data_IF_039691705888
#
_entry.id   IF_039691705888
#
_cell.length_a   1.000
_cell.length_b   1.000
_cell.length_c   1.000
_cell.angle_alpha   90.00
_cell.angle_beta   90.00
_cell.angle_gamma   90.00
#
_symmetry.space_group_name_H-M   'P 1'
#
loop_
_entity.id
_entity.type
_entity.pdbx_description
1 polymer ?
#
# COMPACT_ATOMS: atom_id res chain seq x y z
N UNK A 1 4.69 -18.12 10.24
CA UNK A 1 3.46 -18.86 10.71
C UNK A 1 2.65 -18.43 9.29
N UNK A 2 1.99 -19.44 8.54
CA UNK A 2 1.31 -19.31 7.57
C UNK A 2 -0.10 -18.62 7.99
N UNK A 3 -0.49 -17.07 8.16
CA UNK A 3 -1.71 -17.09 9.16
C UNK A 3 -2.91 -16.86 7.75
N UNK A 4 -3.89 -17.60 8.09
CA UNK A 4 -4.95 -17.55 6.89
C UNK A 4 -5.48 -16.31 7.14
N UNK A 5 -5.53 -15.74 5.61
CA UNK A 5 -6.37 -14.24 5.93
C UNK A 5 -7.60 -14.24 5.55
N UNK A 6 -8.21 -13.40 5.93
CA UNK A 6 -8.28 -12.30 6.72
C UNK A 6 -7.23 -12.52 8.17
N UNK A 7 -6.60 -11.68 8.43
CA UNK A 7 -6.14 -11.57 9.93
C UNK A 7 -6.99 -10.76 10.35
N UNK A 8 -8.14 -11.26 11.48
CA UNK A 8 -8.80 -10.31 12.12
C UNK A 8 -8.30 -9.80 13.80
N UNK A 9 -8.66 -8.57 13.89
CA UNK A 9 -8.01 -7.47 15.25
C UNK A 9 -9.40 -6.55 15.56
N UNK A 10 -9.49 -6.65 17.19
CA UNK A 10 -9.80 -5.64 17.81
C UNK A 10 -9.58 -4.08 17.65
N UNK A 11 -10.07 -3.15 17.06
CA UNK A 11 -9.52 -1.70 16.98
C UNK A 11 -9.01 -1.47 17.88
N UNK A 12 -9.10 -1.48 19.25
CA UNK A 12 -8.10 -1.18 20.47
C UNK A 12 -6.98 -1.83 20.29
N UNK A 13 -6.61 -2.86 19.63
CA UNK A 13 -5.67 -3.95 19.56
C UNK A 13 -4.95 -3.67 18.44
N UNK A 14 -4.82 -2.88 17.55
CA UNK A 14 -4.19 -2.66 16.27
C UNK A 14 -2.68 -2.49 16.52
N UNK A 15 -2.15 -1.77 17.61
CA UNK A 15 -0.63 -1.59 18.24
C UNK A 15 0.04 -2.86 18.52
N UNK A 16 -0.79 -4.00 18.53
CA UNK A 16 -0.25 -5.69 18.37
C UNK A 16 0.29 -5.96 16.93
N UNK A 17 -0.26 -5.15 16.10
CA UNK A 17 0.25 -5.53 14.32
C UNK A 17 1.41 -4.79 14.32
N UNK A 18 2.08 -4.18 15.18
CA UNK A 18 3.32 -3.90 14.88
C UNK A 18 4.63 -4.51 14.65
N UNK A 19 5.23 -4.54 13.86
CA UNK A 19 6.71 -4.94 13.59
C UNK A 19 6.15 -6.14 12.91
N UNK A 20 4.47 -6.62 12.26
CA UNK A 20 4.23 -8.27 12.02
C UNK A 20 3.76 -7.76 10.20
N UNK A 21 4.38 -8.88 9.52
CA UNK A 21 3.78 -9.13 8.40
C UNK A 21 1.98 -9.61 7.95
N UNK A 22 1.28 -9.07 8.20
CA UNK A 22 -0.01 -8.96 7.87
C UNK A 22 -0.12 -9.99 6.95
N UNK A 23 0.54 -10.10 5.70
CA UNK A 23 0.24 -11.15 4.51
C UNK A 23 0.79 -10.18 3.08
N UNK A 24 -0.12 -11.56 2.32
CA UNK A 24 0.52 -11.37 1.01
C UNK A 24 -1.07 -11.48 0.20
N UNK A 25 -1.15 -10.27 -0.59
CA UNK A 25 -2.48 -10.71 -1.22
C UNK A 25 -3.12 -11.48 -2.35
N UNK A 26 -3.67 -11.82 -3.01
CA UNK A 26 -3.99 -12.47 -3.64
C UNK A 26 -3.25 -11.74 -4.97
N UNK A 27 -2.71 -12.61 -6.42
CA UNK A 27 -2.30 -12.27 -7.42
C UNK A 27 -3.50 -11.60 -8.17
N UNK A 28 -3.23 -10.33 -8.90
CA UNK A 28 -3.81 -9.95 -10.07
C UNK A 28 -3.27 -9.26 -11.39
N UNK A 29 -3.90 -9.69 -12.61
CA UNK A 29 -3.16 -9.65 -14.20
C UNK A 29 -3.61 -8.21 -13.48
N UNK A 30 -2.57 -7.15 -14.55
CA UNK A 30 -2.63 -5.87 -15.29
C UNK A 30 -2.96 -5.71 -16.70
N UNK A 31 -4.18 -5.97 -17.41
CA UNK A 31 -4.17 -6.05 -18.81
C UNK A 31 -4.21 -4.76 -19.36
N UNK A 32 -4.24 -4.68 -20.53
CA UNK A 32 -4.33 -3.36 -21.41
C UNK A 32 -5.47 -2.25 -21.55
N UNK A 33 -6.66 -3.11 -20.83
CA UNK A 33 -8.19 -2.50 -20.82
C UNK A 33 -8.32 -1.82 -19.64
N UNK A 34 -7.25 -2.14 -17.82
CA UNK A 34 -7.17 -1.53 -16.85
C UNK A 34 -6.17 -0.57 -17.41
N UNK A 35 -5.35 -0.02 -17.99
CA UNK A 35 -4.16 0.89 -18.78
C UNK A 35 -4.62 1.52 -19.43
N UNK A 36 -5.36 1.37 -20.57
CA UNK A 36 -6.26 2.46 -20.71
C UNK A 36 -7.08 3.12 -20.31
N UNK A 37 -8.10 2.47 -19.74
CA UNK A 37 -9.28 2.97 -18.75
C UNK A 37 -8.57 4.07 -17.72
N UNK A 38 -7.47 3.93 -16.63
CA UNK A 38 -6.69 4.30 -15.85
C UNK A 38 -5.92 5.98 -16.47
N UNK A 39 -5.53 5.53 -17.76
CA UNK A 39 -5.19 6.80 -18.94
C UNK A 39 -6.35 7.95 -18.93
N UNK A 40 -7.53 7.12 -19.06
CA UNK A 40 -8.80 7.73 -19.40
C UNK A 40 -9.24 9.02 -18.05
N UNK A 41 -8.92 8.23 -17.12
CA UNK A 41 -9.66 8.66 -16.07
C UNK A 41 -8.27 9.52 -15.22
N UNK A 42 -7.45 9.69 -15.60
CA UNK A 42 -6.15 10.80 -15.26
C UNK A 42 -5.59 11.45 -16.17
N UNK A 43 -6.21 11.25 -17.74
CA UNK A 43 -4.95 12.07 -18.25
C UNK A 43 -4.35 11.79 -19.19
N UNK A 44 -3.54 10.76 -18.14
CA UNK A 44 -2.16 10.31 -18.86
C UNK A 44 -2.40 8.95 -19.98
N UNK A 45 -2.33 9.74 -21.38
CA UNK A 45 -2.16 9.31 -22.48
C UNK A 45 -0.40 9.28 -22.56
N UNK A 46 0.33 9.28 -21.69
CA UNK A 46 2.00 9.15 -22.09
C UNK A 46 2.07 7.78 -23.14
N UNK A 47 2.44 7.91 -24.38
CA UNK A 47 2.63 6.59 -25.54
C UNK A 47 3.20 5.22 -24.72
N UNK A 48 3.93 5.67 -23.77
CA UNK A 48 4.02 4.02 -23.07
C UNK A 48 2.79 3.74 -22.38
N UNK A 49 2.34 4.15 -22.01
CA UNK A 49 1.41 3.33 -21.39
C UNK A 49 -0.50 2.94 -22.68
N UNK A 50 -0.31 3.94 -23.80
CA UNK A 50 -1.59 3.45 -24.52
C UNK A 50 -1.10 2.87 -26.16
N UNK A 51 -0.28 3.78 -26.55
CA UNK A 51 0.95 3.42 -27.89
C UNK A 51 1.27 2.04 -27.96
N UNK A 52 0.23 0.98 -28.18
CA UNK A 52 0.65 -0.59 -28.23
C UNK A 52 1.68 -0.44 -29.23
N UNK A 53 1.47 -0.21 -30.38
CA UNK A 53 3.06 -0.31 -31.28
C UNK A 53 3.92 0.42 -31.21
N UNK A 54 3.74 1.51 -31.16
CA UNK A 54 5.21 2.18 -30.44
C UNK A 54 5.98 1.29 -29.20
N UNK A 55 5.20 0.66 -28.25
CA UNK A 55 5.66 0.48 -27.38
C UNK A 55 6.05 -1.02 -27.04
N UNK A 56 5.54 -1.74 -27.83
CA UNK A 56 5.81 -3.61 -28.44
C UNK A 56 7.09 -3.05 -29.24
N UNK A 57 7.75 -2.08 -29.92
CA UNK A 57 9.17 -1.55 -30.91
C UNK A 57 9.98 -1.62 -29.71
N UNK A 58 9.18 -0.17 -28.99
CA UNK A 58 10.79 0.38 -28.13
C UNK A 58 10.80 0.14 -26.74
N UNK A 59 9.61 -0.40 -26.10
CA UNK A 59 9.74 -1.10 -24.78
C UNK A 59 9.33 -2.23 -24.46
N UNK A 60 9.08 -3.47 -25.37
CA UNK A 60 8.77 -4.58 -25.76
C UNK A 60 7.28 -4.81 -25.16
N UNK A 61 6.65 -4.28 -25.13
CA UNK A 61 5.08 -4.04 -24.60
C UNK A 61 4.83 -2.66 -23.82
N UNK A 62 3.48 -2.12 -24.03
CA UNK A 62 3.05 -1.38 -22.95
C UNK A 62 3.42 -1.01 -21.15
N UNK A 63 4.08 -0.54 -21.06
CA UNK A 63 3.98 -0.11 -19.09
C UNK A 63 2.97 0.34 -18.58
N UNK A 64 2.46 -0.83 -17.69
CA UNK A 64 1.42 0.42 -16.53
C UNK A 64 1.65 1.53 -16.16
N UNK A 65 0.83 2.59 -15.96
CA UNK A 65 0.84 3.64 -14.85
C UNK A 65 1.22 3.55 -13.16
N UNK A 66 2.72 4.44 -13.06
CA UNK A 66 2.82 3.93 -11.89
C UNK A 66 1.38 4.23 -10.52
N UNK A 67 1.09 5.26 -11.08
CA UNK A 67 0.18 5.68 -10.33
C UNK A 67 -1.59 4.47 -10.14
N UNK A 68 -1.60 3.78 -11.61
CA UNK A 68 -2.33 2.87 -11.42
C UNK A 68 -2.21 1.76 -10.49
N UNK A 69 -0.98 1.39 -10.24
CA UNK A 69 -0.25 0.38 -9.22
C UNK A 69 -0.62 0.53 -7.96
N UNK A 70 -0.40 2.22 -7.46
CA UNK A 70 -0.96 2.50 -6.45
C UNK A 70 -2.01 2.82 -6.03
N UNK A 71 -2.84 3.10 -6.86
CA UNK A 71 -4.45 3.29 -6.65
C UNK A 71 -5.15 1.40 -6.61
N UNK A 72 -4.17 0.33 -6.99
CA UNK A 72 -4.62 -1.04 -6.55
C UNK A 72 -4.25 -1.71 -5.32
N UNK A 73 -3.47 -0.56 -4.53
CA UNK A 73 -3.25 -1.27 -2.72
C UNK A 73 -4.49 -0.73 -2.10
N UNK A 74 -5.35 -0.58 -2.02
CA UNK A 74 -6.31 -0.66 -1.34
C UNK A 74 -7.34 -1.88 -1.32
N UNK A 75 -7.70 -1.88 -2.73
CA UNK A 75 -8.29 -3.68 -3.62
C UNK A 75 -7.48 -4.85 -3.12
N UNK A 76 -6.49 -4.62 -3.00
CA UNK A 76 -5.41 -5.93 -2.26
C UNK A 76 -5.15 -6.13 -1.15
N UNK A 77 -5.14 -4.92 0.06
CA UNK A 77 -4.70 -5.02 0.77
C UNK A 77 -6.05 -5.03 1.62
N UNK A 78 -7.37 -4.10 1.66
CA UNK A 78 -8.35 -4.38 2.74
C UNK A 78 -8.49 -6.00 2.90
N UNK A 79 -8.49 -6.58 2.00
CA UNK A 79 -9.46 -8.10 2.10
C UNK A 79 -8.15 -8.84 3.25
N UNK A 80 -7.15 -8.17 3.16
CA UNK A 80 -5.87 -9.26 4.57
C UNK A 80 -5.95 -8.67 5.54
N UNK A 81 -6.88 -7.77 6.32
CA UNK A 81 -6.94 -6.77 7.35
C UNK A 81 -8.57 -6.80 8.46
N UNK A 82 -8.59 -7.55 8.64
CA UNK A 82 -10.52 -7.22 9.11
C UNK A 82 -10.51 -6.74 10.41
N UNK A 83 -10.85 -5.61 10.54
CA UNK A 83 -10.74 -4.64 12.25
C UNK A 83 -11.94 -4.32 12.63
N UNK A 84 -11.94 -5.26 13.87
CA UNK A 84 -13.75 -5.26 14.47
C UNK A 84 -13.71 -3.80 14.97
N UNK A 85 -15.36 -3.06 15.10
CA UNK A 85 -15.39 -1.81 15.93
C UNK A 85 -14.91 -1.23 15.17
N UNK A 86 -14.41 -0.90 13.79
CA UNK A 86 -14.19 0.19 12.33
C UNK A 86 -15.53 0.67 12.18
N UNK A 87 -15.60 1.98 11.56
CA UNK A 87 -16.32 3.01 11.25
C UNK A 87 -16.27 2.67 9.57
N UNK A 88 -14.68 3.60 9.71
CA UNK A 88 -14.24 4.12 8.30
C UNK A 88 -12.67 3.57 8.21
N UNK A 89 -11.89 3.89 6.82
CA UNK A 89 -10.77 4.33 7.24
C UNK A 89 -10.69 5.32 5.47
N UNK A 90 -9.35 6.42 5.81
CA UNK A 90 -9.16 6.96 5.10
C UNK A 90 -7.95 6.86 4.75
N UNK A 91 -7.49 6.80 3.41
CA UNK A 91 -6.29 7.34 2.74
C UNK A 91 -5.56 8.49 2.90
N UNK A 92 -4.90 8.89 4.54
CA UNK A 92 -4.49 9.88 4.76
C UNK A 92 -3.05 10.09 4.17
N UNK A 93 -2.24 9.68 3.81
CA UNK A 93 -0.87 9.79 2.84
C UNK A 93 -0.07 8.46 2.78
N UNK A 94 0.99 8.92 1.83
CA UNK A 94 1.92 8.16 1.96
C UNK A 94 3.45 8.90 1.87
N UNK A 95 3.64 8.24 2.40
CA UNK A 95 5.94 8.38 2.76
C UNK A 95 6.66 7.65 2.21
N UNK A 96 7.16 8.35 1.68
CA UNK A 96 8.64 7.22 0.82
C UNK A 96 8.44 6.51 -0.14
N UNK A 97 7.30 6.50 -0.98
CA UNK A 97 7.35 6.33 -2.62
C UNK A 97 8.20 6.41 -2.96
N UNK A 98 8.41 5.00 -3.27
CA UNK A 98 9.47 4.96 -4.65
C UNK A 98 9.26 3.48 -5.61
N UNK A 99 9.13 4.11 -7.16
CA UNK A 99 8.75 3.13 -8.28
C UNK A 99 10.30 2.58 -8.73
N UNK A 100 10.58 1.10 -8.39
CA UNK A 100 11.44 0.49 -8.74
C UNK A 100 11.40 -0.05 -9.96
N UNK A 101 10.62 -0.72 -10.27
CA UNK A 101 10.42 -1.42 -11.78
C UNK A 101 8.98 -1.33 -12.34
N UNK A 102 9.24 -1.76 -13.87
CA UNK A 102 8.15 -1.49 -14.82
C UNK A 102 7.37 -2.86 -14.40
N UNK A 103 6.48 -2.46 -14.79
CA UNK A 103 4.76 -3.55 -14.78
C UNK A 103 4.38 -3.44 -16.19
N UNK A 104 4.69 -4.32 -17.10
CA UNK A 104 4.39 -4.71 -18.65
C UNK A 104 2.91 -4.67 -18.46
N UNK A 105 2.21 -4.94 -19.80
CA UNK A 105 0.47 -5.45 -20.10
C UNK A 105 0.92 -6.81 -19.82
N UNK A 106 -0.39 -7.43 -18.87
CA UNK A 106 -0.23 -8.69 -19.04
C UNK A 106 0.71 -9.36 -17.81
N UNK A 107 1.15 -8.64 -16.94
CA UNK A 107 2.20 -8.82 -15.39
C UNK A 107 1.20 -8.78 -14.40
N UNK A 108 1.88 -9.98 -13.79
CA UNK A 108 0.56 -10.25 -12.63
C UNK A 108 1.71 -9.28 -11.23
N UNK A 109 0.89 -9.12 -10.50
CA UNK A 109 0.86 -8.21 -9.38
C UNK A 109 0.53 -8.80 -7.98
N UNK A 110 1.07 -8.25 -6.97
CA UNK A 110 0.55 -8.61 -5.50
C UNK A 110 1.18 -7.77 -4.51
N UNK A 111 0.56 -7.11 -4.07
CA UNK A 111 0.77 -6.36 -2.31
C UNK A 111 1.22 -7.15 -1.17
N UNK A 112 2.53 -7.31 -0.46
CA UNK A 112 2.90 -7.21 0.73
C UNK A 112 2.50 -6.09 1.63
N UNK A 113 2.10 -6.46 2.87
CA UNK A 113 1.99 -5.54 4.06
C UNK A 113 2.61 -6.08 5.43
N UNK A 114 2.95 -4.82 5.96
CA UNK A 114 3.61 -5.09 7.37
C UNK A 114 3.41 -3.82 7.68
N UNK A 115 2.69 -4.10 9.12
CA UNK A 115 2.92 -2.80 10.17
C UNK A 115 3.87 -2.57 10.62
N UNK A 116 4.42 -1.06 10.60
CA UNK A 116 5.33 -0.98 11.31
C UNK A 116 5.67 0.67 12.13
N UNK A 117 4.22 0.82 12.24
CA UNK A 117 3.91 1.76 13.70
C UNK A 117 2.25 2.39 13.74
N UNK A 118 1.79 2.63 14.88
CA UNK A 118 0.45 2.89 15.19
C UNK A 118 0.12 3.73 16.25
N UNK A 119 -0.27 4.91 15.94
CA UNK A 119 -0.32 6.03 16.65
C UNK A 119 -1.66 6.56 16.61
N UNK A 120 -2.46 6.74 17.91
CA UNK A 120 -3.53 7.07 18.52
C UNK A 120 -3.71 8.74 18.61
N UNK A 121 -4.68 9.46 17.65
CA UNK A 121 -4.93 10.43 17.81
C UNK A 121 -6.26 10.16 18.24
N UNK A 122 -6.69 11.37 18.87
CA UNK A 122 -8.17 12.28 18.70
C UNK A 122 -9.17 11.91 17.59
N UNK A 123 -8.73 11.51 16.22
CA UNK A 123 -9.92 11.76 15.12
C UNK A 123 -9.80 10.56 14.79
N UNK A 124 -9.32 9.46 15.63
CA UNK A 124 -8.87 7.85 15.34
C UNK A 124 -7.38 7.74 15.19
N UNK A 125 -7.05 6.17 15.39
CA UNK A 125 -5.79 5.28 14.74
C UNK A 125 -5.13 5.81 13.55
N UNK A 126 -3.77 6.51 13.21
CA UNK A 126 -3.15 6.51 12.23
C UNK A 126 -2.13 5.24 12.48
N UNK A 127 -2.67 3.97 10.91
CA UNK A 127 -1.93 2.88 10.86
C UNK A 127 -1.24 2.97 10.29
N UNK A 128 0.27 3.30 10.40
CA UNK A 128 1.52 3.29 9.14
C UNK A 128 1.63 1.69 8.93
N UNK A 129 2.04 1.56 7.27
CA UNK A 129 2.05 -0.05 6.80
C UNK A 129 3.09 0.72 6.07
N UNK A 130 4.36 -0.36 5.92
CA UNK A 130 4.71 -0.85 4.68
C UNK A 130 4.45 -1.16 3.74
N UNK A 131 4.29 -0.89 2.59
CA UNK A 131 3.42 -1.80 1.21
C UNK A 131 4.85 -2.21 0.11
N UNK A 132 5.02 -3.05 0.01
CA UNK A 132 5.55 -3.47 -1.14
C UNK A 132 4.44 -4.24 -2.50
N UNK A 133 4.95 -3.78 -4.00
CA UNK A 133 4.34 -4.82 -5.08
C UNK A 133 4.90 -5.55 -5.46
N UNK A 134 4.62 -7.02 -5.57
CA UNK A 134 5.62 -7.47 -6.48
C UNK A 134 5.20 -8.42 -7.02
N UNK A 135 6.22 -8.60 -7.99
CA UNK A 135 6.07 -9.66 -9.49
C UNK A 135 6.30 -11.30 -9.05
N UNK A 136 5.74 -12.12 -9.64
CA UNK A 136 6.12 -13.68 -9.59
C UNK A 136 7.58 -14.14 -9.62
N UNK A 137 8.36 -13.44 -10.58
CA UNK A 137 9.64 -13.63 -10.58
C UNK A 137 10.36 -13.09 -9.16
N UNK A 138 9.94 -12.32 -8.33
CA UNK A 138 10.60 -11.94 -7.15
C UNK A 138 11.92 -11.45 -7.09
N UNK A 139 11.97 -11.12 -8.24
CA UNK A 139 13.33 -9.76 -8.27
C UNK A 139 13.51 -9.07 -7.44
N UNK A 140 12.67 -7.52 -8.28
CA UNK A 140 12.68 -6.16 -7.47
C UNK A 140 10.99 -5.75 -7.15
N UNK A 141 11.12 -5.31 -6.33
CA UNK A 141 9.67 -4.65 -6.16
C UNK A 141 9.20 -3.96 -7.28
N UNK A 142 7.93 -3.54 -7.70
CA UNK A 142 7.69 -2.67 -8.51
C UNK A 142 7.42 -1.27 -7.95
N UNK A 143 7.46 -1.10 -6.40
CA UNK A 143 7.27 -0.09 -5.73
C UNK A 143 7.36 -1.12 -4.05
N UNK A 144 7.50 0.54 -3.11
CA UNK A 144 7.66 0.48 -2.34
C UNK A 144 7.31 1.75 -1.69
N UNK A 145 6.59 1.86 -0.51
CA UNK A 145 5.65 2.91 0.29
C UNK A 145 5.59 2.95 1.07
N UNK A 146 5.04 3.80 2.40
CA UNK A 146 4.51 3.89 3.33
C UNK A 146 3.10 4.44 3.46
N UNK A 147 1.86 3.09 3.47
CA UNK A 147 0.87 3.89 3.36
C UNK A 147 0.13 4.63 4.94
N UNK A 148 -0.34 5.44 5.14
CA UNK A 148 -0.86 5.84 6.00
C UNK A 148 -2.17 6.04 6.06
N UNK A 149 -3.07 5.29 6.85
CA UNK A 149 -4.17 4.80 7.00
C UNK A 149 -4.78 5.58 8.00
N UNK A 150 -5.78 6.45 8.42
CA UNK A 150 -6.80 6.81 9.51
C UNK A 150 -7.86 6.08 9.79
N UNK A 151 -7.83 5.43 10.67
CA UNK A 151 -8.83 4.13 11.18
C UNK A 151 -9.78 5.01 12.28
N UNK A 152 -11.01 4.91 11.47
CA UNK A 152 -11.83 5.66 12.93
C UNK A 152 -12.95 4.56 12.93
N UNK A 153 -12.98 4.65 15.00
CA UNK A 153 -13.89 3.62 15.62
C UNK A 153 -15.17 4.17 15.20
N UNK A 154 -16.36 3.17 15.52
CA UNK A 154 -17.38 3.32 15.57
C UNK A 154 -17.81 3.89 16.40
N UNK A 155 -17.34 3.66 17.86
CA UNK A 155 -17.86 4.54 19.17
C UNK A 155 -16.37 5.55 19.40
N UNK A 156 -16.66 6.95 20.20
CA UNK A 156 -15.64 7.34 20.06
C UNK A 156 -14.64 6.71 21.48
N UNK A 157 -13.48 6.36 21.04
CA UNK A 157 -12.88 5.65 21.97
C UNK A 157 -12.50 6.85 23.60
N UNK A 158 -13.27 5.96 25.00
CA UNK A 158 -13.00 6.68 25.92
C UNK A 158 -11.79 7.65 26.31
N UNK A 159 -11.84 8.67 26.71
CA UNK A 159 -10.64 9.73 26.43
C UNK A 159 -9.37 8.90 27.38
N UNK A 160 -9.67 7.91 28.32
CA UNK A 160 -8.82 7.49 29.03
C UNK A 160 -7.44 6.35 28.13
N UNK A 161 -7.51 6.32 26.31
CA UNK A 161 -7.24 5.34 25.80
C UNK A 161 -6.07 6.53 24.61
N UNK A 162 -6.25 7.78 24.57
CA UNK A 162 -5.95 8.62 24.25
C UNK A 162 -4.15 9.13 24.37
N UNK A 163 -3.25 8.05 25.43
CA UNK A 163 -2.00 8.58 25.83
C UNK A 163 -1.60 7.05 25.89
N UNK A 164 -0.72 6.86 24.72
CA UNK A 164 -0.13 5.52 24.54
C UNK A 164 1.20 6.69 23.52
N UNK A 165 2.05 6.31 24.04
CA UNK A 165 3.29 6.28 22.89
C UNK A 165 3.39 5.81 21.67
N UNK A 166 3.80 6.56 20.69
CA UNK A 166 3.90 5.90 19.15
C UNK A 166 4.36 3.93 19.51
N UNK A 167 4.11 3.22 19.16
CA UNK A 167 4.23 2.16 18.97
C UNK A 167 4.89 1.85 17.94
N UNK A 168 6.53 1.85 17.63
CA UNK A 168 7.46 1.82 17.15
C UNK A 168 8.18 0.67 16.84
N UNK A 169 8.47 -0.40 15.70
CA UNK A 169 8.91 -1.56 15.82
C UNK A 169 10.73 -1.05 15.79
N UNK A 170 11.50 -1.34 17.17
CA UNK A 170 13.03 -1.35 17.62
C UNK A 170 13.62 -1.25 16.28
N UNK A 171 13.99 -1.19 15.31
CA UNK A 171 15.19 -0.92 14.15
C UNK A 171 14.65 -0.12 12.98
N UNK A 172 14.83 1.11 13.09
CA UNK A 172 15.03 1.86 11.79
C UNK A 172 16.02 3.23 12.55
N UNK A 173 17.14 2.98 12.18
CA UNK A 173 18.45 4.12 11.96
C UNK A 173 17.14 5.05 11.64
N UNK A 174 16.99 6.62 11.65
CA UNK A 174 16.90 7.68 10.79
C UNK A 174 18.14 8.01 10.37
N UNK A 175 18.83 7.33 9.70
CA UNK A 175 19.95 8.43 8.85
C UNK A 175 19.55 10.03 8.38
N UNK A 176 19.82 10.79 8.90
CA UNK A 176 19.75 12.21 8.23
C UNK A 176 19.36 12.96 6.60
N UNK A 177 18.47 13.15 6.33
CA UNK A 177 18.27 14.16 5.15
C UNK A 177 19.33 14.75 5.48
N UNK A 178 20.72 15.20 4.81
CA UNK A 178 21.12 16.35 4.19
C UNK A 178 20.79 16.96 3.15
N UNK A 179 20.51 18.38 3.68
CA UNK A 179 19.54 18.91 2.87
C UNK A 179 20.79 19.27 1.23
N UNK A 180 20.65 18.80 0.64
CA UNK A 180 21.77 19.27 -0.61
C UNK A 180 20.93 20.60 -1.18
N UNK A 181 21.69 21.97 -0.76
CA UNK A 181 21.49 23.22 -1.52
C UNK A 181 21.35 23.70 -2.93
#
# INVERSE_FOLDING_TARGET
>A
MSTSLPLRVDYRDLHKLVGNEIGLSRWIEIDQSRIDRFADVTEDHQWIHVDRARAKSENGGTIAHGFLMLSLVPALTLPMLEVDGLKQIFNYGADRLRFLSPVRCGERIRARQEVIAVDRRASGTLLRSRISMEKPDGTRPVFTFESLSLMVPLAASDETDLIVEPAVASGAKAEGLQAIR
#
